data_IF_351867419867
#
_entry.id   IF_351867419867
#
_cell.length_a   1.000
_cell.length_b   1.000
_cell.length_c   1.000
_cell.angle_alpha   90.00
_cell.angle_beta   90.00
_cell.angle_gamma   90.00
#
_symmetry.space_group_name_H-M   'P 1'
#
loop_
_entity.id
_entity.type
_entity.pdbx_description
1 polymer ?
#
# COMPACT_ATOMS: atom_id res chain seq x y z
N UNK A 1 -16.83 17.16 23.07
CA UNK A 1 -16.08 16.09 22.07
C UNK A 1 -16.46 16.48 21.06
N UNK A 2 -15.64 15.63 20.11
CA UNK A 2 -15.72 16.06 18.66
C UNK A 2 -16.25 14.23 18.38
N UNK A 3 -17.42 14.24 17.53
CA UNK A 3 -17.91 12.69 17.78
C UNK A 3 -18.17 12.74 15.78
N UNK A 4 -17.71 11.47 15.72
CA UNK A 4 -17.49 11.57 14.06
C UNK A 4 -19.38 11.25 13.56
N UNK A 5 -19.75 11.82 12.61
CA UNK A 5 -20.80 11.77 12.07
C UNK A 5 -20.12 11.20 10.73
N UNK A 6 -21.23 9.63 10.77
CA UNK A 6 -21.19 8.75 9.58
C UNK A 6 -21.72 9.22 8.15
N UNK A 7 -22.87 10.12 8.54
CA UNK A 7 -23.65 10.19 7.40
C UNK A 7 -23.67 12.48 7.26
N UNK A 8 -22.53 12.45 7.10
CA UNK A 8 -22.71 14.62 7.13
C UNK A 8 -23.11 14.78 5.93
N UNK A 9 -23.53 13.87 4.65
CA UNK A 9 -24.54 14.84 3.62
C UNK A 9 -25.48 13.95 3.40
N UNK A 10 -26.31 15.11 3.75
CA UNK A 10 -28.29 14.82 3.52
C UNK A 10 -28.56 13.03 4.02
N UNK A 11 -27.91 12.93 5.36
CA UNK A 11 -28.01 11.65 6.08
C UNK A 11 -28.69 10.38 5.39
N UNK A 12 -27.65 10.47 3.93
CA UNK A 12 -27.46 9.47 2.69
C UNK A 12 -26.02 8.79 2.65
N UNK A 13 -25.94 7.54 3.21
CA UNK A 13 -24.82 6.81 3.46
C UNK A 13 -24.35 6.69 2.06
N UNK A 14 -24.72 6.54 0.75
CA UNK A 14 -24.06 6.66 -0.52
C UNK A 14 -22.86 7.57 -0.22
N UNK A 15 -24.28 9.03 -0.53
CA UNK A 15 -23.63 10.33 -0.99
C UNK A 15 -22.86 10.56 0.25
N UNK A 16 -22.07 10.00 1.51
CA UNK A 16 -21.65 10.28 2.44
C UNK A 16 -20.01 9.26 2.14
N UNK A 17 -20.40 8.23 1.84
CA UNK A 17 -19.59 7.03 1.16
C UNK A 17 -18.75 7.55 -0.18
N UNK A 18 -19.50 8.57 -1.05
CA UNK A 18 -18.90 8.47 -2.21
C UNK A 18 -17.80 10.14 -2.10
N UNK A 19 -18.30 10.69 -0.92
CA UNK A 19 -17.04 11.57 -0.48
C UNK A 19 -16.22 11.15 -0.07
N UNK A 20 -16.18 10.81 0.96
CA UNK A 20 -14.78 9.36 1.57
C UNK A 20 -13.73 8.86 0.52
N UNK A 21 -14.82 8.21 -0.59
CA UNK A 21 -14.20 7.68 -1.88
C UNK A 21 -13.07 9.07 -2.30
N UNK A 22 -13.48 10.38 -2.76
CA UNK A 22 -12.29 11.22 -3.03
C UNK A 22 -11.42 10.68 -3.07
N UNK A 23 -10.57 10.66 -2.13
CA UNK A 23 -9.13 10.66 -2.11
C UNK A 23 -8.40 9.42 -2.65
N UNK A 24 -8.96 8.11 -2.68
CA UNK A 24 -9.28 7.18 -3.33
C UNK A 24 -8.82 7.45 -4.63
N UNK A 25 -10.01 8.20 -5.70
CA UNK A 25 -10.01 8.11 -6.75
C UNK A 25 -8.83 8.99 -7.00
N UNK A 26 -8.99 10.09 -6.54
CA UNK A 26 -7.75 11.16 -6.78
C UNK A 26 -6.44 10.10 -7.16
N UNK A 27 -5.87 9.15 -5.86
CA UNK A 27 -4.99 8.31 -5.64
C UNK A 27 -4.79 7.57 -7.14
N UNK A 28 -6.03 7.05 -7.50
CA UNK A 28 -6.11 5.88 -8.45
C UNK A 28 -6.05 6.91 -9.75
N UNK A 29 -6.63 7.76 -10.38
CA UNK A 29 -6.56 8.89 -11.37
C UNK A 29 -4.88 9.28 -11.66
N UNK A 30 -4.15 9.63 -10.62
CA UNK A 30 -2.91 10.20 -10.63
C UNK A 30 -1.75 8.77 -10.77
N UNK A 31 -1.85 7.71 -10.49
CA UNK A 31 -1.41 6.51 -10.55
C UNK A 31 -1.56 5.86 -11.71
N UNK A 32 -2.40 5.73 -11.74
CA UNK A 32 -3.40 4.94 -13.33
C UNK A 32 -3.63 5.31 -14.28
N UNK A 33 -4.02 6.89 -14.52
CA UNK A 33 -4.15 7.71 -15.80
C UNK A 33 -3.01 8.71 -16.28
N UNK A 34 -2.68 9.34 -15.31
CA UNK A 34 -1.98 10.40 -15.39
C UNK A 34 -0.45 9.80 -15.24
N UNK A 35 -0.10 8.48 -14.51
CA UNK A 35 1.23 7.81 -14.51
C UNK A 35 2.03 8.80 -13.41
N UNK A 36 1.71 9.63 -12.77
CA UNK A 36 2.54 10.52 -12.01
C UNK A 36 3.14 9.67 -10.99
N UNK A 37 4.56 9.97 -10.61
CA UNK A 37 5.09 9.20 -9.58
C UNK A 37 4.53 8.62 -8.25
N UNK A 38 4.50 7.91 -7.82
CA UNK A 38 3.81 7.02 -6.43
C UNK A 38 3.83 8.36 -4.86
N UNK A 39 4.78 9.12 -4.91
CA UNK A 39 5.17 10.56 -3.86
C UNK A 39 3.80 11.29 -4.34
N UNK A 40 3.55 11.56 -5.48
CA UNK A 40 3.05 13.14 -6.00
C UNK A 40 1.88 12.18 -5.66
N UNK A 41 1.26 11.17 -6.38
CA UNK A 41 0.17 11.18 -5.78
C UNK A 41 -0.17 10.85 -4.59
N UNK A 42 0.30 9.93 -3.42
CA UNK A 42 0.30 9.87 -2.27
C UNK A 42 0.06 11.63 -1.15
N UNK A 43 0.74 12.39 -2.04
CA UNK A 43 0.90 13.69 -1.42
C UNK A 43 -0.32 14.12 -1.83
N UNK A 44 -0.73 14.51 -2.81
CA UNK A 44 -2.45 14.41 -3.47
C UNK A 44 -3.63 13.92 -2.71
N UNK A 45 -3.12 12.82 -2.50
CA UNK A 45 -4.48 11.83 -1.96
C UNK A 45 -4.64 12.18 -0.82
N UNK A 46 -3.74 12.66 0.04
CA UNK A 46 -3.41 13.07 1.58
C UNK A 46 -4.16 14.48 1.70
N UNK A 47 -3.75 15.14 0.52
CA UNK A 47 -4.33 16.74 0.75
C UNK A 47 -5.51 16.60 0.28
N UNK A 48 -6.01 15.91 -0.65
CA UNK A 48 -7.56 15.33 -0.95
C UNK A 48 -8.47 14.74 0.31
N UNK A 49 -7.99 14.18 0.89
CA UNK A 49 -8.39 13.60 2.50
C UNK A 49 -8.66 14.72 3.22
N UNK A 50 -7.40 15.58 3.67
CA UNK A 50 -7.60 16.40 4.65
C UNK A 50 -8.89 17.77 3.99
N UNK A 51 -8.99 17.80 2.71
CA UNK A 51 -9.90 18.89 2.42
C UNK A 51 -11.22 17.95 2.78
N UNK A 52 -11.29 16.78 2.37
CA UNK A 52 -12.87 15.96 2.96
C UNK A 52 -13.30 16.17 4.45
N UNK A 53 -12.52 15.82 4.79
CA UNK A 53 -12.52 15.57 6.74
C UNK A 53 -12.38 16.59 7.26
N UNK A 54 -12.09 17.99 6.73
CA UNK A 54 -12.59 18.89 7.11
C UNK A 54 -13.57 19.98 6.98
N UNK A 55 -14.19 19.76 5.60
CA UNK A 55 -14.73 20.70 5.49
C UNK A 55 -16.12 20.02 5.17
N UNK A 56 -16.31 18.65 4.85
CA UNK A 56 -17.46 17.65 4.99
C UNK A 56 -17.85 17.08 5.98
N UNK A 57 -16.72 16.36 7.01
CA UNK A 57 -16.82 16.07 8.32
C UNK A 57 -16.70 16.86 9.29
N UNK A 58 -16.05 18.11 9.36
CA UNK A 58 -15.87 19.14 10.09
C UNK A 58 -15.11 18.07 11.25
N UNK A 59 -14.26 17.84 10.82
CA UNK A 59 -13.03 17.18 11.49
C UNK A 59 -12.36 18.23 12.77
N UNK A 60 -11.76 18.76 14.18
CA UNK A 60 -11.05 19.45 14.12
C UNK A 60 -9.87 19.22 13.82
N UNK A 61 -8.94 20.71 13.20
CA UNK A 61 -7.81 20.45 12.69
C UNK A 61 -6.67 19.74 13.56
N UNK A 62 -6.86 20.48 14.97
CA UNK A 62 -6.14 19.03 15.94
C UNK A 62 -6.09 17.83 15.85
N UNK A 63 -6.84 17.12 15.58
CA UNK A 63 -7.39 16.22 15.76
C UNK A 63 -6.86 15.33 13.88
N UNK A 64 -6.95 16.34 12.72
CA UNK A 64 -6.87 15.97 11.51
C UNK A 64 -4.89 15.82 11.91
N UNK A 65 -4.92 16.71 12.05
CA UNK A 65 -3.13 16.67 12.29
C UNK A 65 -2.45 15.35 12.96
N UNK A 66 -3.58 15.62 13.86
CA UNK A 66 -2.50 14.27 15.12
C UNK A 66 -2.81 12.99 14.10
N UNK A 67 -4.13 12.75 13.49
CA UNK A 67 -4.26 11.50 12.20
C UNK A 67 -3.15 11.25 11.26
N UNK A 68 -2.72 12.22 10.86
CA UNK A 68 -1.24 12.87 9.97
C UNK A 68 -0.49 12.36 10.23
N UNK A 69 0.05 12.55 11.32
CA UNK A 69 0.89 12.58 12.59
C UNK A 69 1.49 11.11 12.75
N UNK A 70 0.17 10.03 13.18
CA UNK A 70 0.17 8.77 13.43
C UNK A 70 0.23 8.15 12.48
N UNK A 71 -0.46 8.44 11.12
CA UNK A 71 -0.44 7.73 9.67
C UNK A 71 1.06 7.74 9.50
N UNK A 72 1.66 8.90 10.03
CA UNK A 72 3.23 9.00 9.37
C UNK A 72 4.12 8.10 9.97
N UNK A 73 3.80 8.03 11.41
CA UNK A 73 4.44 7.64 12.30
C UNK A 73 4.41 5.51 12.01
N UNK A 74 3.04 5.54 11.84
CA UNK A 74 2.93 3.84 11.27
C UNK A 74 3.18 3.65 10.33
N UNK A 75 3.68 4.23 9.05
CA UNK A 75 3.82 4.51 8.05
C UNK A 75 5.14 3.60 8.01
N UNK A 76 6.08 5.21 8.48
CA UNK A 76 7.52 5.21 8.82
C UNK A 76 8.03 3.51 10.16
N UNK A 77 7.41 3.59 10.70
CA UNK A 77 8.03 2.55 11.89
C UNK A 77 7.44 1.14 11.46
N UNK A 78 6.56 0.58 11.95
CA UNK A 78 6.05 -0.81 11.52
C UNK A 78 6.47 -1.15 9.71
N UNK A 79 5.56 -0.19 9.07
CA UNK A 79 5.77 -0.52 7.69
C UNK A 79 7.42 -0.77 7.14
N UNK A 80 7.87 0.54 7.66
CA UNK A 80 9.09 1.69 6.72
C UNK A 80 10.47 0.19 7.14
N UNK A 81 9.83 -0.06 8.43
CA UNK A 81 11.26 -1.01 9.12
C UNK A 81 10.81 -2.53 8.30
N UNK A 82 9.97 -2.90 7.77
CA UNK A 82 9.73 -4.11 7.28
C UNK A 82 10.43 -3.62 6.13
N UNK A 83 9.81 -3.31 4.99
CA UNK A 83 10.36 -2.80 3.98
C UNK A 83 12.24 -2.76 4.00
N UNK A 84 12.62 -1.91 5.00
CA UNK A 84 13.98 -2.06 4.66
C UNK A 84 14.68 -3.39 5.37
N UNK A 85 14.44 -4.18 6.09
CA UNK A 85 15.19 -5.67 6.06
C UNK A 85 14.75 -6.42 4.93
N UNK A 86 13.22 -6.70 4.30
CA UNK A 86 13.07 -7.05 3.03
C UNK A 86 14.25 -6.32 2.00
N UNK A 87 14.50 -5.59 2.11
CA UNK A 87 15.39 -4.68 0.83
C UNK A 87 16.80 -5.22 1.39
N UNK A 88 17.65 -5.77 2.62
CA UNK A 88 18.63 -5.99 3.22
C UNK A 88 18.80 -7.35 2.83
N UNK A 89 17.46 -7.92 2.71
CA UNK A 89 17.55 -9.78 3.11
C UNK A 89 17.80 -10.30 1.53
N UNK A 90 17.04 -8.76 0.54
CA UNK A 90 16.68 -9.58 -1.03
C UNK A 90 17.82 -8.79 -1.08
N UNK A 91 19.19 -7.87 -1.29
CA UNK A 91 20.34 -7.81 -1.58
C UNK A 91 21.13 -8.72 -0.85
N UNK A 92 21.25 -9.06 0.53
CA UNK A 92 22.21 -10.22 0.85
C UNK A 92 22.06 -11.60 -0.14
N UNK A 93 20.49 -11.90 -0.85
CA UNK A 93 20.64 -13.01 -1.44
C UNK A 93 20.89 -13.02 -2.92
N UNK A 94 21.29 -11.57 -3.63
CA UNK A 94 21.53 -11.24 -4.85
C UNK A 94 23.42 -11.36 -4.35
N UNK A 95 23.62 -10.95 -3.70
CA UNK A 95 25.67 -10.73 -3.62
C UNK A 95 26.00 -12.38 -3.01
N UNK A 96 25.29 -12.70 -2.64
CA UNK A 96 25.62 -14.51 -2.05
C UNK A 96 25.44 -15.15 -3.29
N UNK A 97 24.79 -14.88 -4.62
CA UNK A 97 24.40 -15.53 -5.71
C UNK A 97 23.24 -16.65 -4.92
N UNK A 98 22.88 -16.97 -4.14
CA UNK A 98 21.76 -17.80 -3.31
C UNK A 98 20.26 -17.43 -4.27
N UNK A 99 20.27 -16.14 -4.54
CA UNK A 99 18.96 -16.02 -5.79
C UNK A 99 19.07 -16.71 -7.01
N UNK A 100 20.13 -17.19 -7.52
CA UNK A 100 19.88 -18.03 -8.46
C UNK A 100 19.84 -19.32 -8.25
N UNK A 101 19.98 -20.28 -7.59
CA UNK A 101 19.95 -21.43 -7.04
C UNK A 101 18.13 -21.54 -6.46
N UNK A 102 17.40 -20.45 -5.69
CA UNK A 102 16.07 -20.67 -5.31
C UNK A 102 15.29 -20.44 -6.88
N UNK A 103 15.55 -19.53 -7.68
CA UNK A 103 14.63 -19.36 -9.00
C UNK A 103 15.22 -20.45 -9.63
N UNK A 104 16.60 -21.35 -9.99
CA UNK A 104 16.70 -22.73 -10.35
C UNK A 104 16.04 -23.65 -10.09
N UNK A 105 15.67 -23.76 -8.46
CA UNK A 105 14.67 -24.82 -7.95
C UNK A 105 12.95 -24.35 -8.37
N UNK A 106 12.71 -23.15 -8.44
CA UNK A 106 11.70 -22.85 -8.89
C UNK A 106 11.30 -23.71 -10.22
N UNK A 107 12.04 -23.28 -11.35
CA UNK A 107 12.43 -23.48 -12.69
C UNK A 107 12.47 -24.45 -12.74
N UNK A 108 12.74 -26.07 -11.69
CA UNK A 108 12.98 -26.85 -12.29
C UNK A 108 11.51 -28.32 -12.17
N UNK A 109 10.61 -27.16 -11.04
CA UNK A 109 9.36 -27.70 -10.50
C UNK A 109 8.55 -28.31 -11.92
N UNK A 110 8.54 -27.43 -12.99
CA UNK A 110 7.83 -27.79 -14.37
C UNK A 110 8.74 -27.28 -15.31
N UNK A 111 8.32 -27.36 -16.28
CA UNK A 111 8.75 -26.99 -18.01
C UNK A 111 7.54 -26.46 -18.60
N UNK A 112 6.59 -26.22 -17.94
CA UNK A 112 5.73 -25.20 -18.69
C UNK A 112 6.15 -23.79 -18.25
N UNK A 113 6.08 -22.72 -18.62
CA UNK A 113 6.39 -21.51 -18.42
C UNK A 113 5.09 -20.89 -17.79
N UNK A 114 3.85 -21.28 -18.21
CA UNK A 114 2.69 -20.63 -17.43
C UNK A 114 2.63 -21.40 -16.41
N UNK A 115 2.97 -22.24 -16.03
CA UNK A 115 2.60 -22.95 -14.44
C UNK A 115 4.11 -22.28 -13.74
N UNK A 116 5.15 -21.60 -13.97
CA UNK A 116 6.35 -20.92 -13.72
C UNK A 116 5.91 -20.22 -13.46
N UNK A 117 5.31 -19.59 -13.94
CA UNK A 117 4.79 -18.04 -13.48
C UNK A 117 3.48 -18.11 -12.79
N UNK A 118 2.42 -18.87 -12.44
CA UNK A 118 1.69 -19.38 -11.22
C UNK A 118 2.62 -19.67 -10.14
N UNK A 119 3.31 -20.25 -10.12
CA UNK A 119 4.16 -20.88 -9.07
C UNK A 119 4.40 -19.49 -8.61
N UNK A 120 5.32 -18.98 -9.63
CA UNK A 120 6.23 -17.45 -8.68
C UNK A 120 5.49 -16.92 -8.21
N UNK A 121 3.97 -16.08 -8.69
CA UNK A 121 3.54 -15.56 -8.69
C UNK A 121 2.27 -15.16 -7.18
N UNK A 122 2.18 -16.79 -7.57
CA UNK A 122 0.79 -17.04 -6.49
C UNK A 122 1.53 -17.71 -4.86
N UNK A 123 1.97 -18.77 -5.28
CA UNK A 123 2.74 -19.81 -4.40
C UNK A 123 3.56 -19.22 -3.63
N UNK A 124 4.97 -19.03 -4.21
CA UNK A 124 5.85 -18.09 -3.65
C UNK A 124 6.01 -16.83 -3.08
N UNK A 125 4.89 -16.02 -3.91
CA UNK A 125 4.27 -14.84 -3.15
C UNK A 125 3.71 -14.77 -1.86
N UNK A 126 2.59 -15.71 -2.17
CA UNK A 126 1.43 -16.36 -0.45
C UNK A 126 2.57 -16.53 -0.06
N UNK A 127 3.63 -17.83 -0.12
CA UNK A 127 4.75 -17.92 1.11
C UNK A 127 5.76 -16.78 1.56
N UNK A 128 5.75 -16.33 0.95
CA UNK A 128 6.96 -14.72 1.06
C UNK A 128 5.65 -14.04 2.09
N UNK A 129 4.11 -13.89 1.49
CA UNK A 129 4.10 -12.91 2.08
C UNK A 129 3.32 -13.51 4.26
N UNK A 130 3.02 -14.64 3.65
CA UNK A 130 2.68 -15.56 5.04
C UNK A 130 3.70 -15.21 6.15
N UNK A 131 5.34 -15.22 5.47
CA UNK A 131 6.75 -15.82 6.44
C UNK A 131 6.68 -14.20 7.34
N UNK A 132 6.46 -12.97 6.00
CA UNK A 132 7.61 -11.72 6.03
C UNK A 132 6.53 -10.77 6.56
N UNK A 133 5.19 -11.13 6.58
CA UNK A 133 3.58 -10.26 6.26
C UNK A 133 3.57 -9.55 5.11
N UNK A 134 2.64 -8.10 5.42
CA UNK A 134 2.02 -7.35 4.41
C UNK A 134 2.82 -6.45 3.76
N UNK A 135 2.76 -6.70 2.43
CA UNK A 135 3.23 -5.81 1.34
C UNK A 135 5.03 -6.35 0.68
N UNK A 136 5.69 -7.49 1.19
CA UNK A 136 6.83 -7.89 0.85
C UNK A 136 7.13 -8.58 0.04
N UNK A 137 6.23 -9.13 -0.98
CA UNK A 137 6.15 -10.02 -2.23
C UNK A 137 6.21 -9.13 -3.58
N UNK A 138 5.58 -7.64 -3.25
CA UNK A 138 6.08 -6.63 -4.09
C UNK A 138 6.80 -6.08 -3.94
N UNK A 139 7.92 -5.74 -2.81
CA UNK A 139 9.35 -5.28 -2.19
C UNK A 139 10.29 -5.80 -3.34
N UNK A 140 9.94 -7.14 -3.47
CA UNK A 140 10.49 -8.26 -4.10
C UNK A 140 10.14 -8.50 -5.44
N UNK A 141 9.42 -8.51 -5.52
CA UNK A 141 9.03 -8.69 -7.42
C UNK A 141 8.82 -7.42 -7.93
N UNK A 142 9.18 -5.95 -7.89
CA UNK A 142 9.04 -5.07 -8.26
C UNK A 142 10.73 -4.43 -8.68
#
# INVERSE_FOLDING_TARGET
MWEQNYLPIADSPLLSALAAAIPIFVLLTLIGIMRKPAWVAAVSGLASALVVVLLVYKMPLGLAIGAVTRGAAEGLFPIGWIVFWAIVMYRVTLDTGKFEIIKDSIGSLTADRRLQAMLIAFAFGAFIEGASGFGTPVAVAA
#
